data_IF_729495615029
#
_entry.id   IF_729495615029
#
_cell.length_a   1.000
_cell.length_b   1.000
_cell.length_c   1.000
_cell.angle_alpha   90.00
_cell.angle_beta   90.00
_cell.angle_gamma   90.00
#
_symmetry.space_group_name_H-M   'P 1'
#
loop_
_entity.id
_entity.type
_entity.pdbx_description
1 polymer ?
#
# COMPACT_ATOMS: atom_id res chain seq x y z
N UNK A 1 -7.12 -2.16 10.33
CA UNK A 1 -5.55 -1.93 10.21
C UNK A 1 -5.60 -0.58 9.51
N UNK A 2 -4.54 0.24 9.48
CA UNK A 2 -4.45 2.00 9.41
C UNK A 2 -3.40 2.19 8.20
N UNK A 3 -3.80 2.69 7.41
CA UNK A 3 -2.51 3.54 6.45
C UNK A 3 -2.37 4.75 6.93
N UNK A 4 -1.55 5.61 7.33
CA UNK A 4 -1.30 6.36 7.48
C UNK A 4 -0.41 7.14 6.28
N UNK A 5 -1.00 7.10 5.24
CA UNK A 5 -0.11 7.73 4.30
C UNK A 5 0.11 9.48 4.34
N UNK A 6 -1.22 10.17 5.13
CA UNK A 6 -1.17 11.37 4.80
C UNK A 6 0.08 12.01 5.84
N UNK A 7 0.05 11.31 6.99
CA UNK A 7 1.34 11.98 7.67
C UNK A 7 2.51 11.57 7.30
N UNK A 8 2.40 10.17 6.78
CA UNK A 8 3.89 9.71 5.95
C UNK A 8 4.59 10.70 5.01
N UNK A 9 3.50 11.06 4.46
CA UNK A 9 4.03 12.37 2.92
C UNK A 9 4.28 13.74 3.96
N UNK A 10 4.33 14.13 5.11
CA UNK A 10 4.41 15.38 5.44
C UNK A 10 5.68 15.16 6.04
N UNK A 11 5.67 14.41 7.08
CA UNK A 11 6.76 14.07 8.39
C UNK A 11 7.23 12.54 7.87
N UNK A 12 7.26 11.97 7.24
CA UNK A 12 8.18 10.44 6.90
C UNK A 12 8.23 9.46 7.59
N UNK A 13 8.85 8.72 8.12
CA UNK A 13 8.94 7.75 8.89
C UNK A 13 8.34 7.87 10.14
N UNK A 14 9.07 9.63 10.70
CA UNK A 14 8.64 9.99 12.19
C UNK A 14 7.19 10.33 12.19
N UNK A 15 6.22 10.55 11.12
CA UNK A 15 5.15 10.29 11.16
C UNK A 15 4.57 9.12 11.74
N UNK A 16 4.84 8.27 10.88
CA UNK A 16 4.47 6.66 11.40
C UNK A 16 4.70 6.39 12.96
N UNK A 17 6.16 6.75 13.28
CA UNK A 17 6.81 6.81 14.23
C UNK A 17 5.98 6.95 16.08
N UNK A 18 5.04 8.22 15.29
CA UNK A 18 3.95 8.95 16.63
C UNK A 18 2.92 8.45 16.26
N UNK A 19 2.46 7.89 14.95
CA UNK A 19 1.14 7.40 14.62
C UNK A 19 1.04 6.03 15.90
N UNK A 20 2.24 5.13 15.86
CA UNK A 20 2.18 4.08 16.22
C UNK A 20 2.43 4.19 17.87
N UNK A 21 3.15 5.07 18.38
CA UNK A 21 3.67 5.11 19.80
C UNK A 21 2.02 6.29 20.16
N UNK A 22 1.30 6.83 19.70
CA UNK A 22 -0.04 7.17 19.80
C UNK A 22 -0.76 6.06 20.18
N UNK A 23 -0.86 4.90 19.46
CA UNK A 23 -1.73 3.88 19.73
C UNK A 23 -1.42 3.00 21.53
N UNK A 24 -0.46 2.81 21.02
CA UNK A 24 0.14 2.36 22.36
C UNK A 24 -0.76 2.69 23.90
N UNK A 25 -1.40 4.10 23.27
CA UNK A 25 -2.03 5.09 24.62
C UNK A 25 -3.90 4.21 24.29
N UNK A 26 -4.10 4.14 23.59
CA UNK A 26 -5.44 3.30 22.77
C UNK A 26 -5.59 1.92 23.71
N UNK A 27 -6.62 1.30 24.09
CA UNK A 27 -7.38 0.22 24.35
C UNK A 27 -7.53 -0.72 23.29
N UNK A 28 -7.23 -0.33 21.74
CA UNK A 28 -7.04 -0.86 20.25
C UNK A 28 -5.66 -1.30 20.09
N UNK A 29 -6.00 -2.89 19.55
CA UNK A 29 -4.93 -3.29 18.98
C UNK A 29 -4.60 -2.82 17.51
N UNK A 30 -3.87 -1.68 17.51
CA UNK A 30 -4.20 -1.07 16.07
C UNK A 30 -2.77 -1.59 15.10
N UNK A 31 -3.02 -1.97 14.00
CA UNK A 31 -1.96 -2.21 13.10
C UNK A 31 -1.82 -1.99 11.97
N UNK A 32 -0.41 -1.28 11.76
CA UNK A 32 -0.19 -0.67 10.47
C UNK A 32 0.09 -0.83 9.66
N UNK A 33 -0.12 -0.07 8.58
CA UNK A 33 0.85 -0.32 7.09
C UNK A 33 1.61 0.34 6.79
N UNK A 34 2.56 0.07 6.27
CA UNK A 34 3.57 1.36 5.75
C UNK A 34 3.26 1.57 4.39
N UNK A 35 2.97 2.84 4.06
CA UNK A 35 2.52 3.80 3.10
C UNK A 35 3.27 3.20 1.91
N UNK A 36 3.13 2.93 0.69
CA UNK A 36 3.26 2.60 -0.60
C UNK A 36 3.70 3.72 -1.30
N UNK A 37 3.07 4.69 -1.58
CA UNK A 37 3.08 5.56 -2.37
C UNK A 37 3.00 7.72 -1.38
N UNK A 38 4.10 7.71 -1.06
CA UNK A 38 4.74 8.87 -0.69
C UNK A 38 6.13 9.32 -1.04
N UNK A 39 5.80 10.51 -1.99
CA UNK A 39 4.71 11.04 -2.53
C UNK A 39 3.48 10.24 -3.15
N UNK A 40 2.34 10.32 -2.89
CA UNK A 40 1.36 9.66 -3.65
C UNK A 40 1.18 9.56 -5.18
N UNK A 41 1.77 10.98 -5.55
CA UNK A 41 2.45 11.32 -7.22
C UNK A 41 3.63 12.01 -7.31
N UNK A 42 4.35 11.83 -8.50
CA UNK A 42 5.63 12.30 -8.71
C UNK A 42 5.31 14.06 -8.80
N UNK A 43 4.31 14.13 -8.78
CA UNK A 43 4.35 15.66 -9.63
C UNK A 43 3.91 16.54 -7.70
N UNK A 44 3.75 15.76 -7.26
CA UNK A 44 3.21 16.66 -5.86
C UNK A 44 4.53 17.23 -4.70
N UNK A 45 4.34 18.31 -3.91
CA UNK A 45 5.51 18.68 -3.37
C UNK A 45 5.09 17.63 -2.39
N UNK A 46 6.15 16.79 -1.18
CA UNK A 46 5.84 16.28 -0.33
C UNK A 46 6.94 17.04 0.79
N UNK A 47 6.61 16.26 2.03
CA UNK A 47 7.87 16.49 3.25
C UNK A 47 8.46 15.05 3.37
N UNK A 48 8.29 14.34 2.50
CA UNK A 48 9.34 12.97 2.71
C UNK A 48 9.40 12.69 1.19
N UNK A 49 9.72 11.34 0.94
CA UNK A 49 10.08 10.51 -0.10
C UNK A 49 10.43 9.04 0.49
N UNK A 50 9.14 8.06 0.43
CA UNK A 50 9.29 6.40 0.50
C UNK A 50 9.77 5.54 -0.80
N UNK A 51 10.70 5.70 -1.01
CA UNK A 51 11.59 4.58 -1.92
C UNK A 51 11.58 3.24 -1.67
N UNK A 52 11.98 2.73 -2.38
CA UNK A 52 12.22 0.84 -1.88
C UNK A 52 13.48 0.75 -0.98
N UNK A 53 14.54 1.55 -0.80
CA UNK A 53 15.01 1.12 0.07
C UNK A 53 15.14 2.39 1.63
N UNK A 54 14.73 3.28 1.14
CA UNK A 54 13.78 3.65 2.82
C UNK A 54 12.54 2.84 3.21
N UNK A 55 11.98 1.80 2.69
CA UNK A 55 11.20 0.95 3.32
C UNK A 55 11.85 -0.16 3.66
N UNK A 56 12.79 -0.58 3.72
CA UNK A 56 13.67 -2.06 3.91
C UNK A 56 13.34 -1.84 5.87
N UNK A 57 14.10 -0.78 6.36
CA UNK A 57 14.13 -1.46 7.71
C UNK A 57 12.76 -0.97 8.11
N UNK A 58 11.78 0.18 8.27
CA UNK A 58 10.01 0.45 8.87
C UNK A 58 9.64 -0.74 8.41
N UNK A 59 9.29 -1.25 7.20
CA UNK A 59 8.49 -2.55 7.08
C UNK A 59 8.47 -3.76 7.73
N UNK A 60 9.63 -4.05 8.00
CA UNK A 60 10.23 -5.18 9.39
C UNK A 60 9.79 -5.12 10.77
N UNK A 61 9.24 -3.70 11.31
CA UNK A 61 8.75 -3.16 12.52
C UNK A 61 7.63 -4.16 13.10
N UNK A 62 7.92 -4.64 14.36
CA UNK A 62 6.68 -4.91 14.82
C UNK A 62 5.52 -4.06 14.86
N UNK A 63 3.78 -4.10 14.61
CA UNK A 63 3.35 -3.70 14.21
C UNK A 63 2.47 -3.60 12.75
N UNK A 64 3.85 -3.33 12.53
CA UNK A 64 3.44 -3.36 10.62
C UNK A 64 3.21 -4.77 9.85
N UNK A 65 1.65 -3.95 9.63
CA UNK A 65 0.87 -5.55 9.47
C UNK A 65 1.34 -5.97 7.47
N UNK A 66 1.80 -4.59 6.58
CA UNK A 66 1.77 -4.51 5.33
C UNK A 66 2.48 -3.31 4.93
N UNK A 67 2.48 -3.16 3.71
CA UNK A 67 2.41 -2.52 2.50
C UNK A 67 1.03 -1.69 2.66
N UNK A 68 0.88 -0.61 2.63
CA UNK A 68 -0.40 -0.31 2.57
C UNK A 68 -1.04 0.26 0.96
N UNK A 69 -2.23 0.43 0.81
CA UNK A 69 -2.95 1.12 -0.22
C UNK A 69 -1.13 1.23 -1.84
N UNK A 70 -1.73 0.34 -2.74
CA UNK A 70 -0.95 0.82 -3.30
C UNK A 70 -1.42 1.50 -5.16
N UNK A 71 -1.17 2.59 -4.48
CA UNK A 71 -2.23 4.01 -5.33
C UNK A 71 -1.34 4.40 -6.70
N UNK A 72 -0.14 3.69 -6.82
CA UNK A 72 0.30 3.89 -8.43
C UNK A 72 0.33 3.03 -9.12
N UNK A 73 -1.24 2.11 -9.27
CA UNK A 73 -1.76 0.79 -10.04
C UNK A 73 -1.58 1.32 -11.23
N UNK A 74 -1.31 2.23 -11.47
CA UNK A 74 -0.61 2.19 -13.51
C UNK A 74 0.83 2.18 -13.60
N UNK A 75 1.98 2.53 -12.56
CA UNK A 75 3.17 2.49 -12.69
C UNK A 75 4.09 0.53 -12.23
N UNK A 76 2.24 0.06 -11.53
CA UNK A 76 2.44 -1.37 -11.15
C UNK A 76 2.39 -2.05 -12.73
N UNK A 77 0.80 -2.05 -13.39
CA UNK A 77 0.30 -2.31 -14.44
C UNK A 77 1.55 -2.09 -15.66
N UNK A 78 2.27 -1.47 -15.86
CA UNK A 78 3.27 -0.89 -16.60
C UNK A 78 4.76 -1.61 -15.94
N UNK A 79 4.78 -2.13 -15.31
CA UNK A 79 6.06 -2.78 -14.54
C UNK A 79 7.17 -1.34 -14.29
N UNK A 80 6.79 -0.22 -13.80
CA UNK A 80 7.87 0.60 -13.50
C UNK A 80 8.90 0.31 -12.44
N UNK A 81 10.30 0.07 -12.68
CA UNK A 81 11.07 -0.47 -11.73
C UNK A 81 10.85 -0.17 -10.34
N UNK A 82 10.54 1.16 -10.18
CA UNK A 82 10.49 1.89 -8.78
C UNK A 82 9.31 1.32 -7.85
N UNK A 83 8.01 0.90 -8.69
CA UNK A 83 6.63 0.19 -8.09
C UNK A 83 7.12 -1.30 -7.81
N UNK A 84 8.00 -1.41 -8.58
CA UNK A 84 8.01 -3.27 -8.36
C UNK A 84 8.91 -3.26 -7.62
N UNK A 85 9.96 -2.36 -7.31
CA UNK A 85 11.07 -2.83 -6.27
C UNK A 85 10.56 -2.63 -4.94
N UNK A 86 9.25 -1.49 -4.58
CA UNK A 86 8.53 -1.98 -3.17
C UNK A 86 7.88 -3.34 -3.21
N UNK A 87 7.22 -3.56 -3.93
CA UNK A 87 6.71 -4.87 -4.27
C UNK A 87 7.56 -5.92 -4.00
N UNK A 88 8.73 -5.85 -4.32
CA UNK A 88 9.73 -7.20 -3.80
C UNK A 88 10.03 -6.62 -2.46
N UNK A 89 10.37 -5.52 -1.90
CA UNK A 89 10.80 -5.25 -0.16
C UNK A 89 9.74 -6.24 0.12
N UNK A 90 8.81 -5.63 -0.19
CA UNK A 90 7.33 -6.49 0.75
C UNK A 90 6.58 -8.11 1.07
N UNK A 91 7.67 -8.20 -0.07
CA UNK A 91 7.19 -9.77 -0.65
C UNK A 91 8.18 -10.43 0.17
N UNK A 92 9.89 -9.58 0.27
CA UNK A 92 10.84 -10.46 0.90
C UNK A 92 10.36 -10.46 2.16
N UNK A 93 10.23 -9.48 2.93
CA UNK A 93 9.63 -9.95 4.25
C UNK A 93 8.12 -10.56 4.35
N UNK A 94 7.50 -11.11 3.38
CA UNK A 94 6.47 -11.76 3.92
C UNK A 94 5.14 -11.01 4.10
N UNK A 95 5.32 -9.94 3.97
CA UNK A 95 4.23 -8.70 4.15
C UNK A 95 2.61 -8.78 3.27
N UNK A 96 1.59 -8.78 3.50
CA UNK A 96 0.72 -8.14 2.91
C UNK A 96 0.64 -6.77 2.34
N UNK A 97 -0.02 -6.78 0.72
CA UNK A 97 0.08 -5.62 -0.27
C UNK A 97 -1.18 -5.30 -0.54
N UNK A 98 -1.86 -4.31 0.08
CA UNK A 98 -3.07 -3.71 -0.31
C UNK A 98 -3.10 -3.05 -1.19
N UNK A 99 -4.13 -3.05 -1.69
CA UNK A 99 -4.61 -2.41 -3.36
C UNK A 99 -5.24 -1.19 -3.12
N UNK A 100 -5.35 -0.20 -4.08
CA UNK A 100 -5.94 0.71 -4.71
C UNK A 100 -5.80 1.23 -6.43
N UNK A 101 -7.79 0.18 -6.70
CA UNK A 101 -7.56 -0.08 -8.44
C UNK A 101 -8.61 0.47 -8.39
N UNK A 102 -9.07 1.49 -8.42
CA UNK A 102 -10.59 2.46 -8.99
C UNK A 102 -10.50 2.04 -10.31
N UNK A 103 -11.37 1.73 -10.88
CA UNK A 103 -11.95 1.91 -11.98
C UNK A 103 -11.07 0.61 -13.40
N UNK A 104 -9.89 -0.45 -12.25
CA UNK A 104 -8.98 -1.17 -13.32
C UNK A 104 -10.17 -2.32 -13.48
N UNK A 105 -10.49 -3.34 -14.51
CA UNK A 105 -10.66 -4.24 -15.09
C UNK A 105 -9.92 -4.91 -15.58
N UNK A 106 -10.51 -6.13 -16.32
CA UNK A 106 -9.98 -7.25 -17.42
C UNK A 106 -8.43 -7.21 -16.94
N UNK A 107 -7.82 -7.06 -18.27
CA UNK A 107 -6.33 -7.20 -18.14
C UNK A 107 -5.16 -6.36 -17.27
N UNK A 108 -5.81 -5.34 -17.53
CA UNK A 108 -5.03 -4.39 -16.55
C UNK A 108 -5.51 -4.58 -14.79
N UNK A 109 -6.47 -5.14 -14.27
CA UNK A 109 -6.91 -6.05 -12.93
C UNK A 109 -6.01 -6.87 -13.24
N UNK A 110 -6.02 -7.71 -13.89
CA UNK A 110 -4.89 -9.02 -13.74
C UNK A 110 -3.44 -8.58 -13.31
N UNK A 111 -3.01 -7.46 -14.67
CA UNK A 111 -1.53 -7.70 -14.49
C UNK A 111 -1.34 -6.89 -12.96
N UNK A 112 -2.25 -6.11 -12.22
CA UNK A 112 -1.85 -6.00 -11.19
C UNK A 112 -2.73 -6.75 -9.97
N UNK A 113 -3.36 -8.01 -9.62
CA UNK A 113 -3.34 -8.64 -9.00
C UNK A 113 -1.98 -9.50 -9.21
N UNK A 114 -1.31 -9.27 -10.20
CA UNK A 114 -0.40 -10.82 -11.02
C UNK A 114 1.27 -9.85 -10.16
N UNK A 115 1.13 -9.24 -9.74
CA UNK A 115 2.41 -8.26 -8.79
C UNK A 115 2.01 -8.56 -7.21
N UNK A 116 1.25 -9.30 -7.10
CA UNK A 116 0.26 -9.96 -5.50
C UNK A 116 0.00 -8.44 -4.60
N UNK A 117 -0.57 -7.59 -5.59
CA UNK A 117 -1.23 -7.17 -4.52
C UNK A 117 -3.06 -8.00 -3.89
N UNK A 118 -3.23 -8.09 -2.62
CA UNK A 118 -4.07 -9.01 -2.36
C UNK A 118 -5.30 -8.17 -2.15
N UNK A 119 -5.79 -7.30 -2.12
CA UNK A 119 -7.19 -6.63 -1.82
C UNK A 119 -7.22 -5.78 -2.27
N UNK A 120 -8.06 -4.98 -2.72
CA UNK A 120 -8.54 -3.72 -2.82
C UNK A 120 -9.99 -3.45 -2.41
N UNK A 121 -9.97 -1.87 -1.72
CA UNK A 121 -11.19 -1.47 -1.33
C UNK A 121 -11.92 -0.39 -2.30
N UNK A 122 -11.31 0.01 -3.66
CA UNK A 122 -11.68 1.15 -4.35
C UNK A 122 -12.80 0.67 -5.24
N UNK A 123 -13.61 -0.50 -5.24
CA UNK A 123 -14.81 -0.79 -5.81
C UNK A 123 -15.75 -0.04 -6.15
N UNK A 124 -16.75 1.20 -7.23
CA UNK A 124 -17.21 2.10 -8.00
C UNK A 124 -18.68 1.34 -8.22
N UNK A 125 -18.42 0.37 -8.54
CA UNK A 125 -19.94 -0.43 -9.23
C UNK A 125 -19.95 -2.25 -8.96
N UNK A 126 -20.85 -2.42 -9.25
CA UNK A 126 -20.92 -4.37 -8.84
C UNK A 126 -20.26 -5.11 -9.41
N UNK A 127 -19.78 -4.99 -10.72
CA UNK A 127 -19.14 -5.30 -11.84
C UNK A 127 -17.43 -5.33 -11.45
N UNK A 128 -17.36 -4.29 -10.94
CA UNK A 128 -15.72 -4.19 -10.62
C UNK A 128 -15.77 -4.88 -9.14
N UNK A 129 -16.52 -5.04 -8.37
CA UNK A 129 -16.90 -5.80 -6.98
C UNK A 129 -16.51 -7.44 -7.32
N UNK A 130 -17.54 -7.43 -8.61
CA UNK A 130 -17.55 -9.16 -8.65
C UNK A 130 -15.99 -9.90 -9.33
N UNK A 131 -15.50 -8.82 -10.16
CA UNK A 131 -14.59 -8.91 -10.86
C UNK A 131 -13.35 -9.55 -9.81
N UNK A 132 -13.07 -9.02 -8.72
CA UNK A 132 -12.37 -9.10 -7.98
C UNK A 132 -12.08 -10.56 -6.93
N UNK A 133 -13.45 -11.18 -6.97
CA UNK A 133 -13.39 -12.50 -6.47
C UNK A 133 -12.53 -13.61 -7.51
N UNK A 134 -13.07 -13.20 -8.62
CA UNK A 134 -13.27 -13.86 -9.77
C UNK A 134 -11.67 -14.14 -10.46
N UNK A 135 -10.68 -13.60 -9.89
CA UNK A 135 -9.47 -13.37 -10.18
C UNK A 135 -8.39 -13.45 -8.71
N UNK A 136 -9.27 -13.97 -7.53
CA UNK A 136 -8.82 -14.05 -6.31
C UNK A 136 -8.10 -13.33 -5.56
N UNK A 137 -8.69 -12.47 -5.86
CA UNK A 137 -8.81 -10.95 -4.63
C UNK A 137 -9.39 -10.67 -3.74
N UNK A 138 -9.55 -10.39 -2.70
CA UNK A 138 -10.51 -9.85 -1.70
C UNK A 138 -10.79 -8.29 -1.70
N UNK A 139 -11.94 -8.27 -1.77
CA UNK A 139 -12.58 -6.81 -1.54
C UNK A 139 -12.43 -6.50 -0.24
N UNK A 140 -12.31 -5.54 0.30
CA UNK A 140 -12.15 -5.21 1.92
C UNK A 140 -12.51 -3.77 1.75
#
# INVERSE_FOLDING_TARGET
>A
MADPHEIVNVCGIAGLDYMMKAAENTVLDVKYELPSCVPATPFEHSGAVIDAEAMKEPITREGIAGLGEFMNFPGVINAADSDLDKIIVAKQEGKFIDGHGPGITGKELNAYAAARIAADHECSTVEEMSDRPEIGRAHV
#
